data_IF_929766522864
#
_entry.id   IF_929766522864
#
_cell.length_a   1.000
_cell.length_b   1.000
_cell.length_c   1.000
_cell.angle_alpha   90.00
_cell.angle_beta   90.00
_cell.angle_gamma   90.00
#
_symmetry.space_group_name_H-M   'P 1'
#
loop_
_entity.id
_entity.type
_entity.pdbx_description
1 polymer ?
#
# COMPACT_ATOMS: atom_id res chain seq x y z
N UNK A 1 -28.13 33.90 16.31
CA UNK A 1 -26.70 34.47 15.86
C UNK A 1 -25.62 33.01 15.88
N UNK A 2 -26.13 32.48 15.12
CA UNK A 2 -25.30 30.61 15.08
C UNK A 2 -24.34 30.87 14.39
N UNK A 3 -23.59 30.00 15.45
CA UNK A 3 -21.67 29.90 14.93
C UNK A 3 -21.89 28.27 14.00
N UNK A 4 -21.43 28.61 12.79
CA UNK A 4 -21.27 27.32 12.29
C UNK A 4 -20.17 26.29 13.09
N UNK A 5 -19.92 25.06 12.96
CA UNK A 5 -18.66 23.97 13.23
C UNK A 5 -17.75 24.38 12.11
N UNK A 6 -16.42 24.84 12.48
CA UNK A 6 -15.18 24.92 11.29
C UNK A 6 -15.06 23.24 10.67
N UNK A 7 -15.45 23.71 9.48
CA UNK A 7 -14.88 21.86 8.55
C UNK A 7 -13.82 21.77 8.87
N UNK A 8 -13.17 19.88 9.40
CA UNK A 8 -12.37 19.87 8.96
C UNK A 8 -11.53 19.40 8.44
N UNK A 9 -9.99 19.62 7.68
CA UNK A 9 -9.68 19.10 6.72
C UNK A 9 -9.62 17.30 6.74
N UNK A 10 -10.29 15.91 6.18
CA UNK A 10 -9.98 14.59 6.48
C UNK A 10 -8.60 14.84 5.55
N UNK A 11 -7.83 13.90 6.11
CA UNK A 11 -6.50 13.85 5.01
C UNK A 11 -6.78 12.28 4.58
N UNK A 12 -7.03 12.73 2.73
CA UNK A 12 -7.09 12.10 1.36
C UNK A 12 -6.32 10.61 2.20
N UNK A 13 -7.18 10.11 2.50
CA UNK A 13 -6.39 8.42 2.38
C UNK A 13 -7.41 7.88 0.82
N UNK A 14 -7.24 8.36 0.22
CA UNK A 14 -8.27 8.06 -0.96
C UNK A 14 -7.37 7.03 -2.20
N UNK A 15 -6.04 7.14 -1.91
CA UNK A 15 -4.86 6.62 -3.23
C UNK A 15 -5.09 4.75 -2.28
N UNK A 16 -5.54 4.77 -1.29
CA UNK A 16 -5.06 3.02 -1.07
C UNK A 16 -6.08 1.90 -1.66
N UNK A 17 -7.22 2.51 -2.45
CA UNK A 17 -8.44 1.35 -2.97
C UNK A 17 -7.80 1.11 -5.16
N UNK A 18 -7.46 2.07 -5.44
CA UNK A 18 -7.06 1.92 -6.67
C UNK A 18 -6.14 0.67 -6.95
N UNK A 19 -4.49 0.72 -6.54
CA UNK A 19 -3.48 -0.73 -6.48
C UNK A 19 -4.38 -1.53 -6.53
N UNK A 20 -5.31 -2.00 -5.35
CA UNK A 20 -5.81 -3.29 -4.65
C UNK A 20 -6.96 -3.64 -5.68
N UNK A 21 -7.48 -2.78 -6.62
CA UNK A 21 -8.29 -3.31 -7.32
C UNK A 21 -7.43 -3.49 -8.88
N UNK A 22 -6.27 -3.40 -8.79
CA UNK A 22 -5.74 -3.34 -10.30
C UNK A 22 -4.55 -4.20 -10.35
N UNK A 23 -3.91 -5.00 -8.53
CA UNK A 23 -3.80 -6.13 -8.92
C UNK A 23 -4.48 -7.34 -8.87
N UNK A 24 -5.66 -6.99 -7.81
CA UNK A 24 -7.10 -7.63 -8.21
C UNK A 24 -7.40 -8.48 -9.80
N UNK A 25 -7.28 -7.22 -10.52
CA UNK A 25 -7.92 -7.84 -11.67
C UNK A 25 -6.54 -8.38 -12.84
N UNK A 26 -5.41 -7.97 -12.57
CA UNK A 26 -4.56 -9.09 -12.84
C UNK A 26 -3.91 -10.47 -12.59
N UNK A 27 -4.60 -10.72 -11.33
CA UNK A 27 -4.58 -11.94 -11.06
C UNK A 27 -5.69 -12.95 -11.25
N UNK A 28 -6.84 -12.12 -11.56
CA UNK A 28 -8.49 -12.58 -12.42
C UNK A 28 -7.82 -13.06 -13.76
N UNK A 29 -7.13 -12.46 -14.15
CA UNK A 29 -6.43 -12.41 -15.89
C UNK A 29 -5.55 -13.25 -15.89
N UNK A 30 -4.83 -13.80 -15.02
CA UNK A 30 -3.61 -15.01 -15.15
C UNK A 30 -4.24 -16.09 -14.54
N UNK A 31 -4.95 -16.23 -13.90
CA UNK A 31 -5.94 -17.37 -13.65
C UNK A 31 -6.99 -17.59 -14.65
N UNK A 32 -6.99 -17.15 -15.44
CA UNK A 32 -8.15 -17.14 -16.85
C UNK A 32 -7.32 -17.50 -17.78
N UNK A 33 -5.82 -16.75 -17.38
CA UNK A 33 -4.93 -17.29 -18.38
C UNK A 33 -4.58 -18.73 -18.51
N UNK A 34 -4.55 -19.24 -17.23
CA UNK A 34 -3.85 -20.63 -16.55
C UNK A 34 -4.99 -21.46 -16.93
N UNK A 35 -6.13 -21.15 -16.34
CA UNK A 35 -7.35 -22.31 -17.19
C UNK A 35 -7.30 -22.41 -18.71
N UNK A 36 -7.88 -21.25 -19.09
CA UNK A 36 -8.64 -21.51 -20.58
C UNK A 36 -7.22 -21.54 -22.03
N UNK A 37 -6.23 -20.93 -21.60
CA UNK A 37 -5.03 -20.96 -22.43
C UNK A 37 -4.28 -22.20 -22.57
N UNK A 38 -4.26 -23.75 -22.47
CA UNK A 38 -4.10 -24.78 -22.62
C UNK A 38 -4.61 -24.76 -24.04
N UNK A 39 -6.66 -24.69 -23.81
CA UNK A 39 -7.20 -24.62 -24.51
C UNK A 39 -7.36 -23.74 -26.16
N UNK A 40 -6.85 -22.75 -25.55
CA UNK A 40 -7.58 -21.28 -26.76
C UNK A 40 -5.99 -21.81 -27.16
N UNK A 41 -4.61 -22.21 -27.08
CA UNK A 41 -3.26 -22.57 -27.68
C UNK A 41 -3.63 -23.66 -28.66
N UNK A 42 -3.94 -24.51 -28.05
CA UNK A 42 -4.04 -25.88 -28.89
C UNK A 42 -5.47 -25.90 -29.86
N UNK A 43 -6.26 -24.61 -29.24
CA UNK A 43 -7.44 -24.82 -30.75
C UNK A 43 -6.95 -23.46 -31.82
N UNK A 44 -5.62 -22.47 -31.63
CA UNK A 44 -4.91 -22.00 -32.93
C UNK A 44 -3.79 -22.94 -33.29
N UNK A 45 -3.03 -23.96 -32.50
CA UNK A 45 -2.40 -24.83 -33.55
C UNK A 45 -3.02 -25.47 -34.22
N UNK A 46 -4.15 -26.16 -33.72
CA UNK A 46 -4.88 -27.18 -34.69
C UNK A 46 -5.44 -26.95 -35.78
N UNK A 47 -5.82 -25.20 -35.56
CA UNK A 47 -6.13 -24.32 -36.87
C UNK A 47 -4.83 -24.18 -37.79
N UNK A 48 -3.95 -23.80 -37.14
CA UNK A 48 -2.65 -23.70 -37.97
C UNK A 48 -2.46 -24.95 -38.71
N UNK A 49 -2.20 -26.16 -37.86
CA UNK A 49 -2.07 -27.80 -38.38
C UNK A 49 -3.20 -28.25 -39.30
N UNK A 50 -4.41 -27.33 -39.44
CA UNK A 50 -5.35 -27.82 -40.37
C UNK A 50 -5.17 -27.03 -41.87
N UNK A 51 -4.43 -26.08 -41.96
CA UNK A 51 -4.19 -25.21 -42.97
C UNK A 51 -2.88 -25.52 -43.34
N UNK A 52 -2.10 -25.97 -42.72
CA UNK A 52 -0.92 -26.30 -42.99
C UNK A 52 -0.42 -28.39 -43.23
N UNK A 53 -1.54 -28.69 -42.70
CA UNK A 53 -1.36 -30.44 -43.18
C UNK A 53 -1.34 -31.18 -44.45
N UNK A 54 -2.00 -30.42 -45.08
CA UNK A 54 -2.23 -31.25 -46.35
C UNK A 54 -0.63 -30.89 -47.29
N UNK A 55 0.03 -29.76 -47.02
CA UNK A 55 1.71 -29.78 -47.61
C UNK A 55 2.87 -30.53 -46.87
N UNK A 56 2.75 -30.60 -44.93
CA UNK A 56 3.53 -30.73 -44.53
C UNK A 56 3.52 -32.47 -43.62
N UNK A 57 2.07 -32.88 -43.94
CA UNK A 57 1.79 -33.99 -43.02
C UNK A 57 1.48 -35.23 -43.78
N UNK A 58 2.27 -36.55 -43.51
CA UNK A 58 1.33 -37.47 -44.23
C UNK A 58 0.12 -37.92 -43.69
N UNK A 59 -0.85 -38.83 -44.38
CA UNK A 59 -2.26 -39.21 -43.64
C UNK A 59 -2.13 -39.84 -42.51
N UNK A 60 -1.25 -40.85 -41.98
CA UNK A 60 -0.99 -41.25 -40.99
C UNK A 60 -0.62 -39.92 -39.81
N UNK A 61 0.47 -39.14 -39.95
CA UNK A 61 0.33 -37.80 -39.32
C UNK A 61 -1.17 -37.29 -38.37
N UNK A 62 -1.48 -37.03 -40.09
CA UNK A 62 -2.62 -36.60 -39.63
C UNK A 62 -3.81 -37.14 -39.00
N UNK A 63 -3.79 -39.10 -38.94
CA UNK A 63 -4.74 -39.84 -37.98
C UNK A 63 -4.24 -39.41 -36.63
N UNK A 64 -2.80 -39.33 -36.57
CA UNK A 64 -2.16 -39.13 -35.23
C UNK A 64 -2.86 -38.18 -34.48
N UNK A 65 -2.69 -36.84 -35.34
CA UNK A 65 -2.68 -35.80 -34.16
C UNK A 65 -4.39 -35.61 -33.82
N UNK A 66 -5.61 -36.84 -34.75
CA UNK A 66 -6.78 -36.70 -34.08
C UNK A 66 -6.84 -37.16 -32.58
N UNK A 67 -6.14 -38.45 -32.64
CA UNK A 67 -5.63 -39.06 -31.16
C UNK A 67 -4.48 -38.45 -30.22
N UNK A 68 -4.07 -37.95 -30.49
CA UNK A 68 -3.01 -36.70 -29.66
C UNK A 68 -4.15 -35.66 -29.01
N UNK A 69 -4.58 -35.13 -30.01
CA UNK A 69 -5.31 -33.89 -29.84
C UNK A 69 -6.45 -34.21 -29.20
N UNK A 70 -7.45 -35.28 -29.26
CA UNK A 70 -8.36 -35.57 -28.31
C UNK A 70 -7.84 -36.16 -27.24
N UNK A 71 -6.87 -36.73 -26.86
CA UNK A 71 -5.89 -37.05 -25.43
C UNK A 71 -5.88 -35.64 -25.18
N UNK A 72 -5.15 -34.73 -25.49
CA UNK A 72 -5.12 -33.47 -25.19
C UNK A 72 -6.13 -32.52 -25.11
N UNK A 73 -6.99 -32.46 -25.30
CA UNK A 73 -8.65 -32.25 -25.14
C UNK A 73 -8.99 -32.76 -23.48
N UNK A 74 -9.00 -34.23 -23.65
CA UNK A 74 -9.73 -35.09 -22.34
C UNK A 74 -8.90 -34.33 -21.26
N UNK A 75 -7.11 -34.51 -21.13
CA UNK A 75 -5.90 -34.27 -20.42
C UNK A 75 -6.47 -32.84 -19.59
N UNK A 76 -6.96 -31.57 -20.92
CA UNK A 76 -7.25 -30.26 -20.28
C UNK A 76 -8.96 -30.22 -19.57
N UNK A 77 -9.61 -30.90 -20.22
CA UNK A 77 -10.86 -30.83 -19.40
C UNK A 77 -10.74 -31.93 -18.30
N UNK A 78 -9.86 -32.95 -18.05
CA UNK A 78 -10.07 -33.40 -16.82
C UNK A 78 -9.24 -32.05 -15.80
N UNK A 79 -8.12 -31.25 -16.57
CA UNK A 79 -7.86 -30.73 -15.51
C UNK A 79 -8.30 -29.47 -14.70
N UNK A 80 -9.24 -29.02 -15.78
CA UNK A 80 -10.43 -27.88 -15.16
C UNK A 80 -11.16 -28.36 -14.01
N UNK A 81 -11.60 -29.82 -14.37
CA UNK A 81 -12.59 -30.45 -13.10
C UNK A 81 -11.57 -30.76 -11.89
N UNK A 82 -10.55 -31.25 -12.14
CA UNK A 82 -9.56 -32.02 -11.19
C UNK A 82 -8.61 -31.22 -10.18
N UNK A 83 -7.91 -29.82 -11.26
CA UNK A 83 -7.47 -28.40 -10.87
C UNK A 83 -6.34 -29.30 -9.96
N UNK A 84 -5.40 -29.82 -10.76
CA UNK A 84 -4.20 -30.61 -9.95
C UNK A 84 -3.35 -29.47 -9.35
N UNK A 85 -2.93 -29.58 -8.36
CA UNK A 85 -1.95 -28.48 -7.40
C UNK A 85 -0.78 -28.93 -7.19
N UNK A 86 0.49 -28.38 -6.86
CA UNK A 86 1.55 -28.73 -7.02
C UNK A 86 1.88 -29.74 -6.24
N UNK A 87 2.85 -31.07 -6.76
CA UNK A 87 2.90 -32.33 -5.66
C UNK A 87 2.81 -33.33 -7.34
N UNK A 88 2.67 -34.46 -6.91
CA UNK A 88 2.60 -35.88 -7.58
C UNK A 88 1.39 -35.64 -8.91
N UNK A 89 0.58 -35.59 -8.58
CA UNK A 89 -0.76 -35.38 -9.91
C UNK A 89 -0.41 -34.10 -10.72
N UNK A 90 0.09 -32.76 -10.21
CA UNK A 90 0.14 -31.74 -10.92
C UNK A 90 1.78 -32.23 -11.98
N UNK A 91 2.34 -32.93 -11.19
CA UNK A 91 3.44 -33.80 -11.74
C UNK A 91 3.41 -34.52 -13.29
N UNK A 92 2.69 -35.17 -12.83
CA UNK A 92 2.24 -36.49 -13.66
C UNK A 92 0.98 -35.68 -15.34
N UNK A 93 0.31 -34.54 -14.71
CA UNK A 93 -0.37 -33.53 -15.76
C UNK A 93 0.67 -32.92 -16.44
N UNK A 94 1.65 -32.07 -15.75
CA UNK A 94 2.74 -31.39 -16.44
C UNK A 94 3.17 -32.29 -17.54
N UNK A 95 3.94 -33.66 -16.83
CA UNK A 95 4.58 -34.41 -18.18
C UNK A 95 3.47 -34.84 -18.55
N UNK A 96 2.57 -35.70 -18.75
CA UNK A 96 1.60 -35.96 -19.79
C UNK A 96 1.43 -35.09 -20.61
N UNK A 97 1.11 -33.75 -20.13
CA UNK A 97 0.70 -32.92 -21.25
C UNK A 97 1.99 -32.31 -22.22
N UNK A 98 3.37 -32.86 -21.84
CA UNK A 98 4.39 -31.86 -22.26
C UNK A 98 4.36 -33.25 -23.25
N UNK A 99 4.40 -34.52 -23.03
CA UNK A 99 4.30 -35.51 -24.15
C UNK A 99 3.50 -35.74 -25.37
N UNK A 100 2.00 -34.80 -24.80
CA UNK A 100 1.42 -34.61 -25.84
C UNK A 100 1.47 -33.31 -26.66
N UNK A 101 1.96 -32.26 -26.27
CA UNK A 101 2.52 -31.22 -26.52
C UNK A 101 3.38 -31.85 -27.84
N UNK A 102 4.11 -32.84 -26.91
CA UNK A 102 6.05 -32.80 -28.08
C UNK A 102 5.33 -33.80 -29.24
N UNK A 103 4.17 -34.62 -28.71
CA UNK A 103 4.33 -36.06 -30.13
C UNK A 103 3.21 -35.12 -31.21
N UNK A 104 2.55 -34.14 -30.71
CA UNK A 104 1.86 -32.87 -31.52
C UNK A 104 2.79 -32.47 -32.73
N UNK A 105 3.81 -31.78 -31.88
CA UNK A 105 5.04 -31.05 -32.91
C UNK A 105 5.54 -32.00 -33.77
N UNK A 106 5.87 -33.18 -33.13
CA UNK A 106 6.37 -34.01 -34.13
C UNK A 106 5.35 -34.42 -35.63
N UNK A 107 4.07 -34.07 -35.36
CA UNK A 107 3.47 -34.85 -36.73
C UNK A 107 3.59 -33.07 -36.98
N UNK A 108 3.47 -32.26 -36.56
CA UNK A 108 3.03 -31.11 -37.07
C UNK A 108 3.73 -29.59 -36.47
N UNK A 109 4.74 -29.33 -37.09
CA UNK A 109 5.64 -28.29 -36.21
C UNK A 109 5.00 -26.88 -35.45
N UNK A 110 3.69 -26.83 -36.20
CA UNK A 110 2.64 -25.94 -35.85
C UNK A 110 1.72 -25.44 -34.51
N UNK A 111 1.86 -27.44 -34.28
CA UNK A 111 1.40 -27.88 -32.98
C UNK A 111 1.90 -27.54 -31.60
N UNK A 112 3.26 -26.79 -31.61
CA UNK A 112 4.24 -26.34 -31.14
C UNK A 112 3.67 -25.22 -30.02
N UNK A 113 2.54 -24.58 -30.72
CA UNK A 113 1.94 -23.13 -30.16
C UNK A 113 1.45 -23.88 -28.87
N UNK A 114 0.83 -25.21 -28.74
CA UNK A 114 0.13 -25.70 -27.77
C UNK A 114 0.96 -25.80 -26.69
N UNK A 115 2.34 -25.98 -26.94
CA UNK A 115 3.62 -26.74 -25.92
C UNK A 115 4.13 -25.19 -25.25
N UNK A 116 3.75 -23.84 -25.46
CA UNK A 116 4.09 -22.33 -24.94
C UNK A 116 4.06 -22.66 -23.74
N UNK A 117 2.75 -23.23 -23.20
CA UNK A 117 1.73 -23.15 -21.82
C UNK A 117 2.30 -24.08 -20.54
N UNK A 118 3.74 -25.04 -21.34
CA UNK A 118 4.82 -25.80 -20.54
C UNK A 118 5.52 -24.40 -19.90
N UNK A 119 6.22 -23.34 -20.71
CA UNK A 119 6.91 -22.41 -19.75
C UNK A 119 6.17 -21.61 -18.12
N UNK A 120 5.06 -21.39 -18.42
CA UNK A 120 4.52 -20.71 -17.50
C UNK A 120 3.70 -21.26 -16.84
N UNK A 121 3.69 -23.00 -16.73
CA UNK A 121 3.20 -24.00 -15.86
C UNK A 121 4.25 -24.69 -15.13
N UNK A 122 5.22 -24.53 -15.20
CA UNK A 122 6.38 -25.50 -14.77
C UNK A 122 6.30 -25.11 -13.41
N UNK A 123 6.21 -23.89 -12.71
CA UNK A 123 6.31 -23.57 -11.47
C UNK A 123 4.92 -23.67 -10.50
N UNK A 124 4.19 -23.85 -11.20
CA UNK A 124 2.51 -23.85 -10.34
C UNK A 124 2.56 -25.83 -10.40
N UNK A 125 2.92 -26.96 -11.03
CA UNK A 125 2.46 -28.20 -10.99
C UNK A 125 4.24 -29.14 -10.37
N UNK A 126 5.11 -28.26 -10.88
CA UNK A 126 6.22 -29.31 -10.23
C UNK A 126 7.10 -28.95 -8.90
N UNK A 127 7.29 -29.70 -7.86
CA UNK A 127 7.76 -29.22 -7.35
C UNK A 127 9.45 -29.18 -7.05
N UNK A 128 10.23 -28.14 -5.54
CA UNK A 128 11.80 -28.12 -5.80
C UNK A 128 11.50 -27.58 -7.63
N UNK A 129 13.32 -28.01 -7.36
CA UNK A 129 13.91 -28.13 -8.79
C UNK A 129 13.55 -28.25 -10.11
N UNK A 130 11.96 -29.39 -10.34
CA UNK A 130 11.71 -29.82 -11.28
C UNK A 130 11.46 -28.70 -12.39
N UNK A 131 10.67 -27.17 -11.98
CA UNK A 131 10.36 -26.31 -13.02
C UNK A 131 11.27 -25.80 -13.80
N UNK A 132 12.86 -26.05 -13.35
CA UNK A 132 14.00 -25.57 -14.72
C UNK A 132 14.41 -26.68 -15.37
N UNK A 133 13.79 -28.35 -15.23
CA UNK A 133 13.52 -28.78 -16.16
C UNK A 133 12.47 -28.82 -17.31
N UNK A 134 11.19 -29.02 -16.88
CA UNK A 134 10.25 -28.40 -17.60
C UNK A 134 10.29 -27.50 -18.56
N UNK A 135 11.27 -26.46 -17.94
CA UNK A 135 10.98 -24.96 -19.21
C UNK A 135 11.93 -25.45 -20.24
N UNK A 136 13.08 -26.67 -19.52
CA UNK A 136 14.55 -27.04 -20.64
C UNK A 136 13.76 -27.99 -21.75
N UNK A 137 12.94 -28.69 -20.98
CA UNK A 137 11.91 -29.85 -22.18
C UNK A 137 10.98 -28.67 -22.72
N UNK A 138 10.36 -28.02 -22.35
CA UNK A 138 9.58 -27.41 -23.40
C UNK A 138 10.49 -26.61 -24.49
N UNK A 139 11.58 -25.83 -23.95
CA UNK A 139 12.54 -25.60 -25.28
C UNK A 139 13.16 -26.48 -25.85
N UNK A 140 12.85 -27.63 -25.55
CA UNK A 140 13.18 -29.09 -27.01
C UNK A 140 12.45 -28.82 -27.78
N UNK A 141 10.97 -28.69 -27.27
CA UNK A 141 9.40 -28.88 -28.26
C UNK A 141 9.92 -27.59 -29.30
N UNK A 142 10.43 -26.52 -28.62
CA UNK A 142 10.20 -25.36 -29.54
C UNK A 142 10.88 -25.15 -30.16
N UNK A 143 12.32 -25.52 -29.87
CA UNK A 143 13.69 -25.52 -30.74
C UNK A 143 13.18 -26.29 -31.79
N UNK A 144 12.56 -27.32 -31.54
CA UNK A 144 12.73 -28.32 -32.58
C UNK A 144 11.81 -27.66 -33.59
N UNK A 145 10.44 -27.48 -33.47
CA UNK A 145 9.79 -26.82 -34.37
C UNK A 145 10.28 -25.75 -34.97
N UNK A 146 10.74 -25.07 -34.98
CA UNK A 146 11.37 -23.69 -35.22
C UNK A 146 12.22 -24.15 -36.23
N UNK A 147 13.30 -25.26 -36.53
CA UNK A 147 14.36 -25.69 -36.80
C UNK A 147 14.01 -26.58 -37.91
N UNK A 148 12.74 -26.35 -37.95
CA UNK A 148 12.07 -26.95 -39.28
C UNK A 148 11.17 -28.84 -39.14
N UNK A 149 11.08 -28.80 -37.74
CA UNK A 149 10.05 -30.04 -37.63
C UNK A 149 11.52 -31.29 -36.63
N UNK A 150 10.74 -31.84 -36.07
CA UNK A 150 11.14 -33.61 -36.45
C UNK A 150 10.65 -34.61 -37.03
N UNK A 151 11.93 -35.48 -37.19
CA UNK A 151 13.29 -35.60 -37.15
C UNK A 151 13.63 -34.35 -38.19
N UNK A 152 14.96 -33.93 -37.29
CA UNK A 152 15.57 -32.95 -37.80
C UNK A 152 16.52 -33.20 -39.39
N UNK A 153 15.95 -32.30 -40.64
CA UNK A 153 16.69 -32.48 -41.64
C UNK A 153 18.27 -31.76 -41.13
N UNK A 154 18.89 -31.78 -42.44
CA UNK A 154 20.30 -31.41 -42.76
C UNK A 154 20.57 -29.76 -41.80
N UNK A 155 19.55 -28.52 -42.14
CA UNK A 155 19.67 -27.55 -41.73
C UNK A 155 18.98 -27.46 -40.24
N UNK A 156 18.14 -28.49 -39.92
CA UNK A 156 18.07 -28.74 -38.66
C UNK A 156 18.82 -28.93 -37.83
N UNK A 157 19.93 -29.58 -37.75
CA UNK A 157 21.09 -30.13 -36.96
C UNK A 157 21.52 -28.87 -36.67
N UNK A 158 22.05 -27.77 -37.83
CA UNK A 158 22.68 -26.52 -36.91
C UNK A 158 21.64 -25.69 -36.38
N UNK A 159 20.83 -25.15 -36.73
CA UNK A 159 19.04 -24.69 -36.59
C UNK A 159 18.88 -24.84 -35.13
N UNK A 160 18.93 -26.01 -34.58
CA UNK A 160 18.30 -27.00 -33.38
C UNK A 160 19.24 -26.35 -32.31
N UNK A 161 20.16 -26.34 -31.60
CA UNK A 161 20.99 -26.18 -30.82
C UNK A 161 21.26 -24.39 -30.75
N UNK A 162 21.38 -23.36 -32.22
CA UNK A 162 21.10 -22.19 -32.03
C UNK A 162 19.87 -21.97 -31.28
N UNK A 163 18.71 -22.52 -31.71
CA UNK A 163 17.31 -22.28 -31.27
C UNK A 163 17.53 -22.65 -30.00
N UNK A 164 17.81 -23.66 -29.49
CA UNK A 164 17.35 -24.11 -28.41
C UNK A 164 18.48 -22.90 -27.30
N UNK A 165 19.52 -22.74 -27.54
CA UNK A 165 20.29 -21.70 -27.06
C UNK A 165 19.70 -20.47 -26.71
N UNK A 166 19.16 -19.87 -27.74
CA UNK A 166 17.65 -19.34 -28.10
C UNK A 166 16.68 -19.36 -26.84
N UNK A 167 15.99 -19.85 -26.85
CA UNK A 167 15.02 -20.59 -26.05
C UNK A 167 15.24 -20.08 -24.18
N UNK A 168 16.28 -21.11 -23.87
CA UNK A 168 16.86 -21.29 -23.04
C UNK A 168 17.30 -19.70 -21.75
N UNK A 169 17.97 -19.42 -22.83
CA UNK A 169 18.25 -17.72 -22.07
C UNK A 169 17.19 -16.71 -22.50
N UNK A 170 16.48 -16.97 -23.39
CA UNK A 170 14.88 -16.18 -22.95
C UNK A 170 14.18 -16.63 -21.77
N UNK A 171 14.18 -18.21 -21.66
CA UNK A 171 14.01 -18.15 -20.57
C UNK A 171 14.73 -18.04 -18.86
N UNK A 172 15.78 -18.00 -19.11
CA UNK A 172 16.87 -17.64 -17.76
C UNK A 172 16.97 -15.59 -17.75
N UNK A 173 16.44 -14.99 -18.81
CA UNK A 173 15.98 -13.39 -18.88
C UNK A 173 14.78 -13.68 -18.14
N UNK A 174 13.78 -14.22 -18.60
CA UNK A 174 12.20 -14.32 -17.61
C UNK A 174 12.83 -14.09 -16.37
N UNK A 175 12.86 -15.43 -16.26
CA UNK A 175 13.53 -16.02 -14.80
C UNK A 175 14.06 -14.80 -13.89
N UNK A 176 15.38 -14.00 -14.58
CA UNK A 176 16.20 -13.26 -13.66
C UNK A 176 15.26 -11.61 -13.28
N UNK A 177 14.01 -11.64 -14.77
CA UNK A 177 13.06 -10.78 -14.09
C UNK A 177 12.22 -11.01 -13.15
N UNK A 178 11.50 -11.70 -13.28
CA UNK A 178 10.64 -12.16 -12.11
C UNK A 178 10.84 -12.17 -10.56
N UNK A 179 12.39 -13.00 -10.69
CA UNK A 179 13.02 -12.90 -9.18
C UNK A 179 13.35 -11.37 -8.66
N UNK A 180 13.73 -10.61 -9.66
CA UNK A 180 13.72 -8.90 -9.23
C UNK A 180 12.83 -8.11 -9.02
N UNK A 181 11.62 -8.84 -9.89
CA UNK A 181 10.03 -8.14 -9.35
C UNK A 181 9.86 -8.39 -7.97
N UNK A 182 10.00 -9.85 -8.01
CA UNK A 182 9.86 -10.37 -6.29
C UNK A 182 10.55 -9.95 -5.21
N UNK A 183 11.62 -9.55 -5.72
CA UNK A 183 12.14 -8.95 -4.32
C UNK A 183 11.98 -7.56 -4.21
N UNK A 184 11.58 -6.54 -5.43
CA UNK A 184 11.49 -5.41 -5.31
C UNK A 184 9.90 -5.56 -4.68
N UNK A 185 8.71 -6.39 -4.80
CA UNK A 185 8.19 -6.08 -4.37
C UNK A 185 7.30 -6.61 -2.74
N UNK A 186 8.61 -7.13 -2.19
CA UNK A 186 8.97 -7.60 -0.65
C UNK A 186 9.43 -6.51 -0.59
N UNK A 187 9.90 -5.77 -0.98
CA UNK A 187 10.99 -4.76 -0.08
C UNK A 187 10.15 -3.71 -0.15
N UNK A 188 9.28 -3.53 -1.06
CA UNK A 188 8.29 -2.34 -1.06
C UNK A 188 7.11 -2.16 -0.12
N UNK A 189 6.55 -3.76 0.09
CA UNK A 189 5.80 -4.37 1.23
C UNK A 189 6.57 -3.56 2.77
N UNK A 190 7.61 -4.34 3.12
CA UNK A 190 8.67 -4.39 4.04
C UNK A 190 8.82 -2.27 4.18
N UNK A 191 9.07 -1.75 3.33
CA UNK A 191 8.93 -0.41 3.51
C UNK A 191 7.48 0.33 3.86
N UNK A 192 6.66 -0.30 3.24
CA UNK A 192 5.25 -0.09 3.63
C UNK A 192 4.64 -0.20 4.73
N UNK A 193 4.69 -1.38 5.34
CA UNK A 193 4.35 -1.97 7.09
C UNK A 193 5.43 -0.69 7.70
N UNK A 194 6.31 -0.75 7.60
CA UNK A 194 7.34 0.34 8.73
C UNK A 194 7.04 1.60 8.05
N UNK A 195 6.48 2.20 7.62
CA UNK A 195 5.86 3.13 7.10
C UNK A 195 4.73 3.42 7.95
N UNK A 196 3.59 2.34 7.71
CA UNK A 196 2.26 2.65 9.02
C UNK A 196 2.90 2.52 10.26
N UNK A 197 3.69 1.81 10.79
CA UNK A 197 4.35 1.56 12.03
C UNK A 197 5.03 3.18 12.72
N UNK A 198 5.70 3.24 11.66
CA UNK A 198 6.07 4.73 12.01
C UNK A 198 5.54 6.09 12.14
N UNK A 199 4.05 6.21 11.35
CA UNK A 199 3.01 6.71 11.00
C UNK A 199 2.23 6.83 12.39
N UNK A 200 2.57 5.37 13.04
CA UNK A 200 1.05 5.31 14.35
C UNK A 200 2.08 5.93 15.47
N UNK A 201 3.38 5.42 15.66
CA UNK A 201 4.29 5.49 16.81
C UNK A 201 3.65 7.38 16.95
N UNK A 202 3.91 8.14 15.34
CA UNK A 202 4.15 9.45 15.89
C UNK A 202 2.99 9.96 15.62
N UNK A 203 1.88 9.47 15.58
CA UNK A 203 0.27 9.80 15.68
C UNK A 203 0.39 10.15 17.19
N UNK A 204 0.38 8.65 17.78
CA UNK A 204 0.62 8.49 19.65
C UNK A 204 1.38 9.66 20.36
N UNK A 205 2.75 10.24 19.71
CA UNK A 205 3.71 11.14 20.24
C UNK A 205 3.27 12.21 20.25
N UNK A 206 2.07 12.55 19.18
CA UNK A 206 1.36 14.03 18.66
C UNK A 206 0.35 14.49 19.56
N UNK A 207 -0.35 13.11 19.95
CA UNK A 207 -1.60 12.85 21.02
C UNK A 207 -0.93 13.28 22.48
N UNK A 208 0.29 12.48 22.58
CA UNK A 208 0.55 13.03 24.34
C UNK A 208 0.95 14.29 23.95
N UNK A 209 2.18 14.75 23.40
CA UNK A 209 2.30 16.38 23.64
C UNK A 209 1.25 17.04 23.42
N UNK A 210 0.14 16.71 22.65
CA UNK A 210 -1.25 17.76 22.83
C UNK A 210 -1.85 17.56 24.17
N UNK A 211 -1.76 16.57 24.44
CA UNK A 211 -2.67 16.40 25.64
C UNK A 211 -1.26 16.51 27.27
N UNK A 212 -0.18 16.57 27.44
CA UNK A 212 0.63 17.45 27.95
C UNK A 212 0.12 18.97 27.73
N UNK A 213 0.46 19.69 26.65
CA UNK A 213 0.67 20.92 25.93
C UNK A 213 -1.04 21.55 27.26
N UNK A 214 -2.25 20.87 27.42
CA UNK A 214 -3.47 21.13 27.93
C UNK A 214 -3.30 21.08 29.60
N UNK A 215 -2.34 20.24 29.46
CA UNK A 215 -2.29 20.08 31.12
C UNK A 215 -1.23 21.72 31.90
N UNK A 216 -0.41 21.73 30.82
CA UNK A 216 0.65 22.88 31.14
C UNK A 216 -0.57 24.38 30.99
N UNK A 217 -0.94 24.43 30.26
CA UNK A 217 -2.11 25.74 29.80
C UNK A 217 -3.13 25.45 30.95
N UNK A 218 -3.39 24.02 31.69
CA UNK A 218 -4.18 24.05 32.79
C UNK A 218 -3.49 24.75 34.38
N UNK A 219 -1.76 24.15 33.89
CA UNK A 219 -1.30 24.96 35.44
C UNK A 219 -1.12 25.84 35.66
N UNK A 220 -0.19 26.93 34.41
CA UNK A 220 -0.28 28.30 34.08
C UNK A 220 -1.51 29.02 34.43
N UNK A 221 -2.91 28.33 34.42
CA UNK A 221 -3.91 29.39 34.85
C UNK A 221 -4.09 29.05 36.02
N UNK A 222 -4.16 28.18 37.06
CA UNK A 222 -4.05 27.92 38.28
C UNK A 222 -3.26 28.82 38.70
N UNK A 223 -1.61 28.24 38.15
CA UNK A 223 -0.93 29.49 38.83
C UNK A 223 -1.34 31.16 38.76
N UNK A 224 -1.85 31.71 38.19
CA UNK A 224 -1.92 32.87 37.55
C UNK A 224 -3.36 33.48 38.86
N UNK A 225 -4.15 32.54 38.77
CA UNK A 225 -5.22 32.83 39.69
C UNK A 225 -4.73 32.65 41.25
N UNK A 226 -3.87 32.04 41.14
CA UNK A 226 -3.38 31.56 42.57
C UNK A 226 -2.85 32.91 42.76
N UNK A 227 -1.58 33.55 42.04
CA UNK A 227 -0.59 34.89 42.34
C UNK A 227 -1.99 36.00 42.27
N UNK A 228 -2.83 36.35 41.52
CA UNK A 228 -3.94 36.85 41.35
C UNK A 228 -4.61 37.59 42.65
N UNK A 229 -4.89 36.24 43.59
CA UNK A 229 -5.46 35.84 44.79
C UNK A 229 -4.45 36.69 45.58
N UNK A 230 -3.00 36.06 45.68
CA UNK A 230 -2.29 37.03 46.51
C UNK A 230 -1.87 38.06 46.38
N UNK A 231 -1.79 38.66 45.39
CA UNK A 231 -1.80 40.31 44.85
C UNK A 231 -3.17 40.82 45.25
N UNK A 232 -4.12 40.28 45.34
CA UNK A 232 -5.22 41.24 45.62
C UNK A 232 -5.61 40.96 47.31
N UNK A 233 -4.90 40.00 47.97
CA UNK A 233 -4.94 39.75 49.92
C UNK A 233 -4.21 40.86 50.12
N UNK A 234 -2.66 41.40 49.63
CA UNK A 234 -2.07 42.02 49.84
C UNK A 234 -2.53 43.54 49.60
N UNK A 235 -3.22 43.80 48.35
CA UNK A 235 -3.92 45.33 48.29
C UNK A 235 -4.87 45.51 49.47
N UNK A 236 -5.43 44.66 49.63
CA UNK A 236 -7.00 44.63 50.90
C UNK A 236 -6.26 44.75 51.94
N UNK A 237 -5.42 44.12 52.46
CA UNK A 237 -4.56 44.10 53.89
C UNK A 237 -4.14 45.75 53.74
N UNK A 238 -2.99 46.62 52.57
CA UNK A 238 -2.79 47.62 52.87
C UNK A 238 -3.93 48.95 52.96
N UNK A 239 -5.24 48.49 51.99
CA UNK A 239 -6.37 49.67 51.80
C UNK A 239 -7.24 49.09 53.79
N UNK A 240 -6.92 48.17 54.27
CA UNK A 240 -7.29 48.12 55.78
C UNK A 240 -6.55 48.48 55.97
N UNK A 241 -5.10 48.48 56.35
CA UNK A 241 -4.11 48.93 57.67
C UNK A 241 -4.31 50.49 57.46
N UNK A 242 -4.14 51.15 56.13
CA UNK A 242 -4.36 52.81 56.02
C UNK A 242 -5.68 52.95 56.34
N UNK A 243 -6.82 52.35 56.48
CA UNK A 243 -8.68 52.72 56.66
C UNK A 243 -8.31 52.65 57.93
N UNK A 244 -7.78 51.73 58.80
CA UNK A 244 -7.59 51.66 60.36
C UNK A 244 -6.72 52.48 60.69
N UNK A 245 -5.35 53.20 60.17
CA UNK A 245 -5.17 53.65 60.97
C UNK A 245 -5.31 55.18 60.74
N UNK A 246 -6.42 55.44 59.42
CA UNK A 246 -6.81 56.40 59.51
C UNK A 246 -8.25 56.69 60.09
N UNK A 247 -8.63 55.91 60.90
CA UNK A 247 -9.79 56.14 61.81
C UNK A 247 -9.41 55.68 62.94
N UNK A 248 -8.20 55.32 63.38
CA UNK A 248 -7.32 55.06 64.91
C UNK A 248 -7.19 57.04 65.10
N UNK A 249 -6.83 57.25 63.74
CA UNK A 249 -5.70 59.26 63.92
C UNK A 249 -6.85 59.92 64.23
N UNK A 250 -8.20 59.85 63.29
CA UNK A 250 -9.80 60.66 63.40
C UNK A 250 -10.00 60.10 64.68
N UNK A 251 -10.11 59.26 65.71
CA UNK A 251 -10.91 58.75 66.72
C UNK A 251 -9.44 59.48 67.82
N UNK A 252 -8.78 59.46 67.57
CA UNK A 252 -7.69 60.13 68.53
C UNK A 252 -7.38 61.60 68.53
N UNK A 253 -8.22 62.28 67.23
CA UNK A 253 -7.87 63.40 67.37
C UNK A 253 -9.64 63.86 68.08
N UNK A 254 -10.68 63.12 67.63
CA UNK A 254 -11.81 63.40 67.97
C UNK A 254 -11.69 63.55 70.05
N UNK A 255 -10.50 62.65 70.97
CA UNK A 255 -10.39 62.85 72.03
C UNK A 255 -9.94 63.44 72.71
N UNK A 256 -8.61 63.88 71.98
CA UNK A 256 -7.64 64.90 72.17
C UNK A 256 -8.22 66.43 72.26
N UNK A 257 -9.52 66.39 71.40
CA UNK A 257 -10.70 67.42 71.62
C UNK A 257 -11.98 67.35 72.76
N UNK A 258 -11.86 66.22 73.35
CA UNK A 258 -13.05 65.72 74.31
C UNK A 258 -12.32 66.26 75.56
N UNK A 259 -11.75 67.91 75.88
CA UNK A 259 -11.63 68.59 77.03
C UNK A 259 -13.10 69.41 77.25
N UNK A 260 -13.24 69.74 78.43
CA UNK A 260 -14.38 70.11 78.93
C UNK A 260 -14.23 71.60 78.43
N UNK A 261 -14.39 72.40 77.35
CA UNK A 261 -14.08 73.56 77.51
C UNK A 261 -13.81 73.72 75.87
N UNK A 262 -14.43 73.30 74.65
CA UNK A 262 -14.54 74.04 73.25
C UNK A 262 -15.37 73.02 72.31
N UNK A 263 -16.73 72.76 72.96
CA UNK A 263 -18.06 72.10 71.79
C UNK A 263 -18.46 74.06 71.19
N UNK A 264 -18.18 73.94 69.99
CA UNK A 264 -18.28 74.89 68.70
C UNK A 264 -16.96 75.55 68.01
N UNK A 265 -16.06 75.37 67.18
CA UNK A 265 -15.74 76.32 66.39
C UNK A 265 -15.09 75.19 65.14
N UNK A 266 -15.68 74.40 64.11
CA UNK A 266 -14.81 73.62 63.32
C UNK A 266 -16.32 73.32 62.00
N UNK A 267 -17.21 74.02 61.90
CA UNK A 267 -17.64 74.12 60.73
C UNK A 267 -17.70 75.29 59.85
N UNK A 268 -17.66 75.90 58.66
CA UNK A 268 -17.29 76.68 57.88
C UNK A 268 -16.43 77.92 57.66
N UNK A 269 -15.59 77.99 56.61
CA UNK A 269 -15.84 78.44 55.50
C UNK A 269 -14.60 78.33 54.42
N UNK A 270 -15.04 78.28 52.96
CA UNK A 270 -14.66 77.62 51.89
C UNK A 270 -13.55 78.54 50.59
N UNK A 271 -13.33 78.16 49.97
CA UNK A 271 -12.85 78.89 48.30
C UNK A 271 -11.50 79.05 47.87
N UNK A 272 -10.51 79.09 46.92
CA UNK A 272 -11.18 78.89 45.39
C UNK A 272 -10.07 78.01 44.74
N UNK A 273 -10.63 77.26 43.69
CA UNK A 273 -9.92 76.89 42.26
C UNK A 273 -8.66 77.51 42.02
N UNK A 274 -7.79 76.68 41.47
CA UNK A 274 -6.92 77.21 40.65
C UNK A 274 -6.42 76.29 39.51
N UNK A 275 -7.27 76.04 38.03
CA UNK A 275 -6.89 75.59 36.76
C UNK A 275 -5.74 75.70 36.51
N UNK A 276 -4.93 74.75 35.63
CA UNK A 276 -3.82 74.93 34.64
C UNK A 276 -4.25 73.72 33.61
N UNK A 277 -4.84 73.95 32.63
CA UNK A 277 -4.78 72.90 31.26
C UNK A 277 -3.25 72.85 30.75
N UNK A 278 -3.13 71.89 30.18
CA UNK A 278 -2.40 71.58 29.12
C UNK A 278 -2.40 70.37 28.42
N UNK A 279 -3.63 70.06 27.36
CA UNK A 279 -3.88 70.19 25.72
C UNK A 279 -2.12 69.13 25.29
N UNK A 280 -2.95 68.74 24.23
CA UNK A 280 -2.63 67.40 23.36
C UNK A 280 -3.42 66.32 23.28
N UNK A 281 -4.69 65.83 22.53
CA UNK A 281 -4.75 66.04 21.04
C UNK A 281 -3.53 65.03 20.42
N UNK A 282 -3.83 63.66 19.72
CA UNK A 282 -4.88 63.68 18.54
C UNK A 282 -5.02 62.10 18.67
N UNK A 283 -5.97 61.95 17.30
CA UNK A 283 -6.45 60.60 17.44
C UNK A 283 -5.64 59.56 16.51
#
# INVERSE_FOLDING_TARGET
MTMAPADRPEPALSALPAHRSAGAALDRRWDAFHRWGPLALLAVSLAASALTGPTIMTPGEQRAVLWYAGGAVLLEVWALRARPARGAAGSAYYFLRWGLSFALTWCNPFLSVYAVIGYFGAGRYLPGRLPYAGMLLTAVVMAGANSGGFPLGSWGLVAFPVMYALHVGLCAIFWHLSLTEERQARAQRETIDALEEANERLAAALAENAGLQEQLLVQEREAGIADERRRLAAEIHDTLAQGLTGVITQLQAATASAEPGAARAHIVRPRPRQARARRGSTP
#
